data_IF_197646759774
#
_entry.id   IF_197646759774
#
_cell.length_a   1.000
_cell.length_b   1.000
_cell.length_c   1.000
_cell.angle_alpha   90.00
_cell.angle_beta   90.00
_cell.angle_gamma   90.00
#
_symmetry.space_group_name_H-M   'P 1'
#
loop_
_entity.id
_entity.type
_entity.pdbx_description
1 polymer ?
#
# COMPACT_ATOMS: atom_id res chain seq x y z
N UNK A 1 2.28 18.87 6.78
CA UNK A 1 0.72 18.56 6.64
C UNK A 1 0.22 17.99 8.06
N UNK A 2 0.57 17.15 8.71
CA UNK A 2 0.32 16.70 10.22
C UNK A 2 0.09 17.62 10.91
N UNK A 3 1.29 18.56 11.03
CA UNK A 3 1.39 19.40 12.49
C UNK A 3 0.04 20.87 12.02
N UNK A 4 -0.31 20.75 10.79
CA UNK A 4 -1.21 21.66 10.74
C UNK A 4 -2.56 20.95 10.15
N UNK A 5 -2.83 19.57 10.68
CA UNK A 5 -3.97 18.68 10.41
C UNK A 5 -4.45 18.47 9.54
N UNK A 6 -3.90 18.89 8.31
CA UNK A 6 -4.63 18.65 6.88
C UNK A 6 -4.41 17.15 6.84
N UNK A 7 -4.96 16.39 5.70
CA UNK A 7 -5.41 15.51 5.40
C UNK A 7 -5.03 15.16 4.05
N UNK A 8 -4.49 15.09 3.42
CA UNK A 8 -4.15 14.99 2.07
C UNK A 8 -4.32 13.57 1.15
N UNK A 9 -4.53 14.14 0.05
CA UNK A 9 -5.25 13.09 -1.07
C UNK A 9 -4.10 12.66 -2.00
N UNK A 10 -3.97 11.13 -1.66
CA UNK A 10 -3.05 10.50 -2.10
C UNK A 10 -3.35 10.05 -3.58
N UNK A 11 -2.50 10.33 -4.62
CA UNK A 11 -2.48 9.40 -6.21
C UNK A 11 -1.31 8.67 -6.48
N UNK A 12 -2.12 7.94 -7.05
CA UNK A 12 -1.32 6.80 -8.02
C UNK A 12 -0.45 5.36 -6.48
N UNK A 13 -1.70 5.26 -5.79
CA UNK A 13 -0.86 4.40 -4.90
C UNK A 13 -0.57 3.40 -5.10
N UNK A 14 -1.08 2.77 -6.25
CA UNK A 14 -0.61 1.07 -6.93
C UNK A 14 0.57 1.86 -8.06
N UNK A 15 1.50 2.85 -7.62
CA UNK A 15 2.64 3.14 -8.68
C UNK A 15 2.42 3.41 -10.26
N UNK A 16 0.98 3.67 -10.77
CA UNK A 16 0.06 3.46 -12.14
C UNK A 16 0.16 2.27 -12.90
N UNK A 17 0.30 1.17 -11.26
CA UNK A 17 0.33 -0.29 -11.99
C UNK A 17 1.50 -0.58 -12.50
N UNK A 18 2.51 -0.15 -12.26
CA UNK A 18 4.05 -0.48 -12.29
C UNK A 18 4.09 -1.62 -11.38
N UNK A 19 3.81 -1.30 -10.06
CA UNK A 19 3.49 -2.50 -9.60
C UNK A 19 3.34 -3.57 -9.66
N UNK A 20 2.55 -4.15 -10.47
CA UNK A 20 2.00 -5.41 -10.91
C UNK A 20 2.84 -5.94 -12.23
N UNK A 21 3.66 -5.14 -13.24
CA UNK A 21 4.07 -5.43 -14.38
C UNK A 21 5.57 -5.36 -14.42
N UNK A 22 6.05 -4.01 -13.23
CA UNK A 22 7.04 -4.23 -13.58
C UNK A 22 8.36 -5.01 -12.94
N UNK A 23 9.44 -4.87 -13.51
CA UNK A 23 10.67 -5.93 -13.82
C UNK A 23 11.65 -5.33 -13.19
N UNK A 24 11.52 -4.33 -12.13
CA UNK A 24 12.73 -3.85 -11.34
C UNK A 24 12.52 -4.78 -10.32
N UNK A 25 14.27 -4.86 -9.69
CA UNK A 25 14.56 -5.71 -8.66
C UNK A 25 13.85 -5.13 -7.46
N UNK A 26 13.79 -3.78 -7.31
CA UNK A 26 12.79 -3.02 -6.37
C UNK A 26 11.36 -3.44 -6.58
N UNK A 27 10.89 -3.32 -7.40
CA UNK A 27 9.39 -4.02 -7.64
C UNK A 27 8.91 -5.27 -7.18
N UNK A 28 10.30 -6.27 -7.46
CA UNK A 28 10.29 -7.54 -7.53
C UNK A 28 10.15 -8.01 -5.77
N UNK A 29 11.50 -7.09 -5.19
CA UNK A 29 10.99 -7.06 -3.41
C UNK A 29 9.61 -6.44 -3.25
N UNK A 30 9.59 -5.70 -3.37
CA UNK A 30 8.02 -4.55 -2.79
C UNK A 30 6.89 -5.83 -3.34
N UNK A 31 6.67 -6.52 -4.31
CA UNK A 31 6.11 -7.17 -4.90
C UNK A 31 5.96 -8.84 -4.00
N UNK A 32 6.87 -9.01 -3.85
CA UNK A 32 7.13 -10.32 -3.23
C UNK A 32 6.60 -10.48 -1.25
N UNK A 33 7.22 -8.90 -0.89
CA UNK A 33 7.12 -8.73 0.38
C UNK A 33 5.51 -8.67 0.96
N UNK A 34 4.58 -7.44 -0.28
CA UNK A 34 2.87 -7.30 -0.37
C UNK A 34 2.30 -8.82 -0.99
N UNK A 35 2.98 -9.71 -1.57
CA UNK A 35 2.24 -10.90 -1.50
C UNK A 35 2.28 -11.94 0.19
N UNK A 36 3.31 -11.92 0.49
CA UNK A 36 3.34 -12.32 2.09
C UNK A 36 2.71 -11.79 3.45
N UNK A 37 2.63 -10.27 2.97
CA UNK A 37 1.23 -9.24 3.75
C UNK A 37 0.10 -9.66 3.92
N UNK A 38 -0.51 -9.96 2.75
CA UNK A 38 -1.57 -10.35 1.96
C UNK A 38 -2.21 -11.58 2.48
N UNK A 39 -1.30 -12.59 2.39
CA UNK A 39 -1.44 -13.74 3.34
C UNK A 39 -1.76 -13.33 4.86
N UNK A 40 -0.67 -12.75 5.83
CA UNK A 40 -0.69 -12.14 6.72
C UNK A 40 -1.90 -11.41 7.48
N UNK A 41 -2.39 -10.46 6.49
CA UNK A 41 -3.41 -9.38 6.70
C UNK A 41 -4.94 -10.05 6.61
N UNK A 42 -5.09 -11.45 5.48
CA UNK A 42 -6.25 -12.19 5.23
C UNK A 42 -6.80 -10.97 4.34
N UNK A 43 -5.80 -10.40 3.05
CA UNK A 43 -6.48 -9.97 2.18
C UNK A 43 -6.93 -10.51 0.95
N UNK A 44 -7.55 -10.08 0.25
CA UNK A 44 -7.74 -10.75 -1.58
C UNK A 44 -7.19 -10.06 -2.40
N UNK A 45 -6.13 -9.14 -2.31
CA UNK A 45 -5.12 -8.68 -2.96
C UNK A 45 -4.27 -7.89 -2.71
N UNK A 46 -2.72 -7.44 -3.42
CA UNK A 46 -2.00 -6.60 -2.83
C UNK A 46 -2.55 -5.43 -2.89
N UNK A 47 -3.16 -4.64 -3.75
CA UNK A 47 -3.81 -3.28 -3.85
C UNK A 47 -4.35 -3.07 -2.75
N UNK A 48 -5.27 -4.09 -1.78
CA UNK A 48 -5.76 -3.32 -0.66
C UNK A 48 -4.59 -3.71 0.75
N UNK A 49 -3.47 -4.54 0.64
CA UNK A 49 -2.37 -4.51 1.28
C UNK A 49 -1.88 -3.02 1.15
N UNK A 50 -1.82 -2.51 -0.38
CA UNK A 50 -0.98 -1.20 -0.38
C UNK A 50 -1.93 0.29 -0.07
N UNK A 51 -3.54 -0.06 -0.22
CA UNK A 51 -4.11 1.17 0.17
C UNK A 51 -3.95 1.33 1.59
N UNK A 52 -3.99 -0.20 2.57
CA UNK A 52 -3.96 -0.41 3.92
C UNK A 52 -2.26 -0.07 4.33
N UNK A 53 -1.04 0.42 3.43
CA UNK A 53 0.15 0.67 4.05
C UNK A 53 0.11 2.58 4.02
N UNK A 54 -0.68 2.64 2.67
CA UNK A 54 -0.62 3.79 2.51
C UNK A 54 -1.56 4.55 3.64
N UNK A 55 -2.55 4.13 4.05
CA UNK A 55 -3.52 4.89 5.42
C UNK A 55 -2.98 4.64 6.40
N UNK A 56 -2.16 3.80 6.73
CA UNK A 56 -1.55 3.73 8.13
C UNK A 56 -0.34 5.08 8.31
N UNK A 57 -0.04 6.00 7.57
CA UNK A 57 0.65 6.77 7.72
C UNK A 57 0.10 8.37 8.53
N UNK A 58 0.84 9.11 9.45
CA UNK A 58 0.63 9.44 10.62
C UNK A 58 -0.62 10.34 10.28
N UNK A 59 0.02 11.85 8.95
CA UNK A 59 -0.91 12.32 8.25
C UNK A 59 -2.55 11.65 7.66
N UNK A 60 -2.83 10.72 7.85
CA UNK A 60 -3.97 10.15 8.11
C UNK A 60 -4.60 10.74 5.72
N UNK A 61 -3.66 9.90 4.96
CA UNK A 61 -4.02 10.87 3.63
C UNK A 61 -5.51 9.50 3.16
N UNK A 62 -5.90 10.27 2.13
CA UNK A 62 -7.18 9.81 1.22
C UNK A 62 -6.69 9.05 0.33
N UNK A 63 -6.66 7.86 -0.27
CA UNK A 63 -6.40 7.06 -1.59
C UNK A 63 -6.85 7.63 -2.82
N UNK A 64 -6.96 8.34 -3.73
CA UNK A 64 -7.59 8.60 -4.61
C UNK A 64 -7.49 7.13 -6.03
N UNK A 65 -8.59 6.46 -6.07
CA UNK A 65 -8.83 5.41 -7.13
C UNK A 65 -8.91 5.78 -8.77
N UNK A 66 -7.74 5.43 -9.09
CA UNK A 66 -7.92 5.97 -10.40
C UNK A 66 -8.66 5.19 -11.52
N UNK A 67 -9.21 3.85 -10.99
CA UNK A 67 -10.07 2.66 -12.14
C UNK A 67 -11.14 3.24 -11.89
N UNK A 68 -11.68 2.91 -13.22
CA UNK A 68 -13.45 3.04 -13.97
C UNK A 68 -13.65 1.70 -13.80
N UNK A 69 -13.34 0.74 -12.99
CA UNK A 69 -13.50 -0.84 -12.95
C UNK A 69 -14.32 -0.64 -11.20
N UNK A 70 -15.74 -1.20 -11.59
CA UNK A 70 -16.10 -1.34 -9.69
C UNK A 70 -15.61 -1.98 -8.59
N UNK A 71 -15.21 -3.13 -9.14
CA UNK A 71 -14.82 -4.37 -8.68
C UNK A 71 -13.38 -3.77 -8.23
N UNK A 72 -12.98 -2.62 -8.46
CA UNK A 72 -11.40 -2.56 -8.07
C UNK A 72 -11.80 -1.23 -6.71
N UNK A 73 -12.88 -0.68 -6.65
CA UNK A 73 -13.45 0.73 -5.78
C UNK A 73 -13.81 -0.19 -4.77
N UNK A 74 -14.48 -1.59 -4.85
CA UNK A 74 -15.15 -2.13 -4.03
C UNK A 74 -13.71 -2.88 -2.99
N UNK A 75 -12.64 -3.30 -4.16
CA UNK A 75 -11.30 -3.74 -3.62
C UNK A 75 -10.87 -2.61 -2.06
N UNK A 76 -10.72 -1.43 -2.89
CA UNK A 76 -10.45 -0.61 -2.26
C UNK A 76 -10.94 -0.02 -0.75
N UNK A 77 -12.23 0.21 -0.67
CA UNK A 77 -13.11 -0.04 0.16
C UNK A 77 -12.99 -1.56 1.23
N UNK A 78 -12.73 -2.42 0.76
CA UNK A 78 -12.69 -3.71 1.64
C UNK A 78 -11.23 -3.81 2.52
N UNK A 79 -10.34 -2.57 1.56
CA UNK A 79 -8.73 -2.66 2.65
C UNK A 79 -9.21 -1.76 3.59
N UNK A 80 -9.91 -1.12 3.78
CA UNK A 80 -10.64 -0.31 5.45
C UNK A 80 -10.30 -1.29 6.09
N UNK A 81 -10.91 -2.54 6.23
CA UNK A 81 -10.49 -3.72 7.30
C UNK A 81 -9.66 -3.39 7.52
N UNK A 82 -8.56 -4.13 6.95
CA UNK A 82 -7.26 -4.39 7.46
C UNK A 82 -6.63 -3.77 8.37
N UNK A 83 -6.13 -4.28 9.38
CA UNK A 83 -5.33 -3.54 10.36
C UNK A 83 -3.40 -3.53 10.21
N UNK A 84 -2.74 -2.99 9.43
CA UNK A 84 -1.59 -3.23 9.46
C UNK A 84 -0.76 -2.64 10.87
N UNK A 85 0.11 -3.58 11.19
CA UNK A 85 0.68 -3.53 12.23
C UNK A 85 2.04 -2.92 11.55
N UNK A 86 2.93 -1.61 12.85
CA UNK A 86 4.47 -1.07 12.39
C UNK A 86 5.02 -1.82 11.73
N UNK A 87 5.38 -2.95 12.48
CA UNK A 87 6.29 -4.10 11.64
C UNK A 87 6.02 -4.49 10.32
N UNK A 88 4.82 -4.63 9.76
CA UNK A 88 4.51 -4.81 8.90
C UNK A 88 4.49 -3.61 7.67
N UNK A 89 4.72 -2.17 8.42
CA UNK A 89 4.63 -1.43 7.91
C UNK A 89 5.99 -1.14 7.28
N UNK A 90 6.72 -1.24 8.24
CA UNK A 90 8.31 -1.14 7.79
C UNK A 90 9.18 -2.39 6.93
N UNK A 91 7.96 -3.68 7.12
CA UNK A 91 8.84 -4.29 6.00
C UNK A 91 8.32 -3.96 4.47
N UNK A 92 7.62 -3.05 4.05
CA UNK A 92 7.25 -3.06 2.73
C UNK A 92 8.31 -1.63 2.14
N UNK A 93 8.95 -1.14 3.76
CA UNK A 93 9.90 -0.15 3.20
C UNK A 93 10.95 -0.20 3.11
N UNK A 94 11.27 -1.27 3.63
CA UNK A 94 12.78 -2.00 3.64
C UNK A 94 12.77 -2.99 2.46
N UNK A 95 11.91 -3.65 1.74
CA UNK A 95 11.81 -4.23 0.65
C UNK A 95 12.24 -3.16 -0.51
N UNK A 96 11.24 -1.83 -0.26
CA UNK A 96 11.49 -0.37 -1.31
C UNK A 96 12.95 0.10 -1.08
N UNK A 97 13.47 0.04 -0.07
CA UNK A 97 14.93 0.09 0.01
C UNK A 97 16.25 -0.15 0.00
N UNK A 98 15.67 -2.07 -0.31
CA UNK A 98 16.97 -2.61 -0.39
C UNK A 98 17.80 -3.20 0.66
N UNK A 99 17.85 -2.39 1.60
CA UNK A 99 18.40 -2.32 3.08
C UNK A 99 17.56 -2.28 4.14
N UNK A 100 18.27 -2.50 5.20
CA UNK A 100 17.26 -2.79 6.60
C UNK A 100 17.39 -0.93 6.93
N UNK A 101 16.12 -0.68 7.84
CA UNK A 101 16.11 0.45 8.49
C UNK A 101 17.63 1.01 9.29
N UNK A 102 17.73 2.23 9.47
CA UNK A 102 18.88 2.29 9.93
C UNK A 102 18.71 2.43 11.42
#
# INVERSE_FOLDING_TARGET
>A
MQTVRTRPMAWSCLGGGSIFTGSTEQAERVRAELELLKEELGASSIDQVIYAWVRKLPSNPLPIIGSGKIERVETAVESLKLEMTNEQWYRVWIASKGHGVP
#
